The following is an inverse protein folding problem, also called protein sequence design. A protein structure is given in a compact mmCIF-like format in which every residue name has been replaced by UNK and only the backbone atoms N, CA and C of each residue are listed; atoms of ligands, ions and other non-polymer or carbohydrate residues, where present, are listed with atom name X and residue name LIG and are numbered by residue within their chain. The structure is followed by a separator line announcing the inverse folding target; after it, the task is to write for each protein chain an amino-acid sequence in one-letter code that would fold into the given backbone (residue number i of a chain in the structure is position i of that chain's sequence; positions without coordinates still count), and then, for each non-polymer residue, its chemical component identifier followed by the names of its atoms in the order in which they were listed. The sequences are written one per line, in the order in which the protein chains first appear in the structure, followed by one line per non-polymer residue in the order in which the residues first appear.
data_IF_396197922210
#
_entry.id   IF_396197922210
#
_cell.length_a   1.000
_cell.length_b   1.000
_cell.length_c   1.000
_cell.angle_alpha   90.00
_cell.angle_beta   90.00
_cell.angle_gamma   90.00
#
_symmetry.space_group_name_H-M   'P 1'
#
loop_
_entity.id
_entity.type
_entity.pdbx_description
1 polymer ?
#
# COMPACT_ATOMS: atom_id res chain seq x y z
N UNK A 1 -23.81 22.41 -0.86
CA UNK A 1 -23.27 20.98 -0.69
C UNK A 1 -22.92 19.94 -0.11
N UNK A 2 -22.48 20.51 1.19
CA UNK A 2 -22.72 19.51 2.44
C UNK A 2 -23.73 18.48 2.88
N UNK A 3 -25.09 19.67 2.75
CA UNK A 3 -26.15 19.24 3.00
C UNK A 3 -26.68 18.37 2.18
N UNK A 4 -26.80 18.27 0.67
CA UNK A 4 -27.09 17.35 -0.28
C UNK A 4 -26.20 15.96 -0.33
N UNK A 5 -24.92 15.95 0.18
CA UNK A 5 -24.15 14.64 0.20
C UNK A 5 -25.14 14.03 1.60
N UNK A 6 -25.21 14.86 2.20
CA UNK A 6 -25.90 13.86 3.50
C UNK A 6 -27.27 13.91 3.30
N UNK A 7 -28.62 14.46 2.63
CA UNK A 7 -29.53 14.29 1.99
C UNK A 7 -29.54 12.82 1.09
N UNK A 8 -28.17 12.55 0.11
CA UNK A 8 -27.91 11.51 -0.35
C UNK A 8 -27.75 9.43 0.79
N UNK A 9 -27.20 10.47 1.90
CA UNK A 9 -26.43 9.13 3.08
C UNK A 9 -27.14 9.05 3.71
N UNK A 10 -28.65 9.62 4.19
CA UNK A 10 -29.95 9.30 4.81
C UNK A 10 -30.37 7.67 4.78
N UNK A 11 -30.72 6.77 5.83
CA UNK A 11 -30.83 5.77 5.63
C UNK A 11 -29.24 4.78 5.27
N UNK A 12 -28.36 4.97 5.64
CA UNK A 12 -26.75 4.52 5.43
C UNK A 12 -26.16 5.07 6.03
N UNK A 13 -24.92 5.12 5.30
CA UNK A 13 -23.32 5.05 5.92
C UNK A 13 -23.09 6.39 5.33
N UNK A 14 -22.60 7.64 5.91
CA UNK A 14 -21.57 9.01 5.33
C UNK A 14 -20.16 8.40 5.62
N UNK A 15 -19.07 7.93 4.60
CA UNK A 15 -17.64 7.57 5.01
C UNK A 15 -17.33 9.30 4.25
N UNK A 16 -16.14 9.52 5.48
CA UNK A 16 -15.76 10.64 4.65
C UNK A 16 -14.05 10.35 5.27
N UNK A 17 -13.33 10.40 4.26
CA UNK A 17 -11.90 9.61 3.99
C UNK A 17 -11.07 11.23 4.40
N UNK A 18 -9.90 10.91 4.75
CA UNK A 18 -9.02 12.06 5.29
C UNK A 18 -9.66 13.10 5.87
N UNK A 19 -10.57 12.99 7.31
CA UNK A 19 -11.52 13.89 7.45
C UNK A 19 -10.64 15.40 8.61
N UNK A 20 -9.55 15.10 8.89
CA UNK A 20 -8.84 15.81 9.08
C UNK A 20 -8.21 17.15 8.19
N UNK A 21 -8.59 17.20 7.07
CA UNK A 21 -8.95 18.04 6.18
C UNK A 21 -9.92 18.75 6.64
N UNK A 22 -10.71 18.10 7.12
CA UNK A 22 -12.21 19.97 7.31
C UNK A 22 -11.75 20.34 8.57
N UNK A 23 -10.22 20.09 9.29
CA UNK A 23 -9.99 20.77 9.59
C UNK A 23 -8.69 21.75 10.27
N UNK A 24 -7.98 21.94 9.11
CA UNK A 24 -6.99 22.50 8.62
C UNK A 24 -6.34 23.86 9.76
N UNK A 25 -4.99 23.72 10.17
CA UNK A 25 -4.56 24.79 10.99
C UNK A 25 -4.67 26.52 10.88
N UNK A 26 -5.02 26.63 9.62
CA UNK A 26 -4.77 28.12 9.17
C UNK A 26 -6.05 28.08 8.36
N UNK A 27 -7.45 28.32 8.78
CA UNK A 27 -8.74 28.53 8.21
C UNK A 27 -8.61 29.63 8.23
N UNK A 28 -8.18 30.62 7.49
CA UNK A 28 -8.95 32.18 7.36
C UNK A 28 -10.65 32.44 6.59
N UNK A 29 -11.06 31.13 6.11
CA UNK A 29 -12.14 30.95 5.83
C UNK A 29 -13.14 29.44 6.18
N UNK A 30 -13.76 29.25 7.03
CA UNK A 30 -14.47 28.21 7.73
C UNK A 30 -15.02 27.27 7.16
N UNK A 31 -15.16 26.62 5.86
CA UNK A 31 -16.01 25.79 5.36
C UNK A 31 -16.06 24.65 5.50
N UNK A 32 -14.63 24.30 6.24
CA UNK A 32 -14.46 22.82 7.10
C UNK A 32 -15.58 22.90 8.15
N UNK A 33 -15.20 24.08 8.95
CA UNK A 33 -15.91 24.18 10.17
C UNK A 33 -17.43 24.30 9.98
N UNK A 34 -18.09 25.00 8.94
CA UNK A 34 -19.59 24.98 8.35
C UNK A 34 -20.21 23.14 7.99
N UNK A 35 -18.93 22.65 7.42
CA UNK A 35 -19.36 21.12 6.70
C UNK A 35 -19.66 20.73 8.33
N UNK A 36 -18.66 20.30 9.02
CA UNK A 36 -18.28 19.89 10.39
C UNK A 36 -19.65 20.42 11.18
N UNK A 37 -20.38 21.27 11.59
CA UNK A 37 -21.63 21.58 12.46
C UNK A 37 -22.66 21.09 11.59
N UNK A 38 -23.18 20.98 10.43
CA UNK A 38 -23.68 20.47 9.28
C UNK A 38 -23.90 18.80 9.33
N UNK A 39 -22.67 17.85 9.72
CA UNK A 39 -22.80 17.18 9.70
C UNK A 39 -23.52 16.41 11.38
N UNK A 40 -22.63 17.30 12.50
CA UNK A 40 -23.16 17.02 13.71
C UNK A 40 -24.70 17.30 13.71
N UNK A 41 -25.47 18.12 12.87
CA UNK A 41 -26.65 18.79 13.43
C UNK A 41 -27.32 17.53 12.84
N UNK A 42 -26.81 16.80 11.34
CA UNK A 42 -27.52 15.30 10.80
C UNK A 42 -27.17 14.57 12.14
N UNK A 43 -26.61 14.12 12.30
CA UNK A 43 -26.09 13.24 13.15
C UNK A 43 -27.17 13.08 14.50
N UNK A 44 -27.38 14.12 15.11
CA UNK A 44 -28.40 14.34 15.89
C UNK A 44 -29.82 14.32 15.48
N UNK A 45 -30.12 14.95 14.30
CA UNK A 45 -31.77 14.99 13.94
C UNK A 45 -32.14 13.14 13.17
N UNK A 46 -30.76 12.93 12.79
CA UNK A 46 -31.56 11.25 12.28
C UNK A 46 -30.35 10.51 12.63
N UNK A 47 -30.04 10.08 14.09
CA UNK A 47 -29.09 9.26 14.73
C UNK A 47 -30.11 8.10 14.78
N UNK A 48 -31.11 7.83 14.17
CA UNK A 48 -31.73 6.12 13.92
C UNK A 48 -31.13 5.52 13.07
N UNK A 49 -30.94 5.89 11.74
CA UNK A 49 -31.04 5.70 9.99
C UNK A 49 -29.40 6.33 9.66
N UNK A 50 -29.18 7.16 10.26
CA UNK A 50 -27.22 8.12 9.59
C UNK A 50 -26.39 7.82 10.57
N UNK A 51 -25.27 6.58 10.07
CA UNK A 51 -24.22 6.07 10.76
C UNK A 51 -23.08 7.05 9.56
N UNK A 52 -22.28 8.07 10.64
CA UNK A 52 -21.04 8.65 10.07
C UNK A 52 -19.72 7.81 10.52
N UNK A 53 -18.91 7.36 9.39
CA UNK A 53 -17.75 6.91 9.16
C UNK A 53 -16.85 7.87 8.80
N UNK A 54 -15.74 8.57 10.00
CA UNK A 54 -14.71 9.04 9.81
C UNK A 54 -13.08 8.46 9.66
N UNK A 55 -12.27 8.94 8.40
CA UNK A 55 -11.45 8.08 8.52
C UNK A 55 -9.71 9.48 8.59
N UNK A 56 -8.32 8.61 8.45
CA UNK A 56 -7.88 9.58 8.22
C UNK A 56 -6.43 8.90 9.00
N UNK A 57 -4.94 9.47 9.25
CA UNK A 57 -3.81 9.30 9.88
C UNK A 57 -4.29 8.90 11.34
N UNK A 58 -3.83 8.10 11.73
CA UNK A 58 -3.85 8.07 13.76
C UNK A 58 -2.77 9.39 14.03
N UNK A 59 -2.37 10.00 13.64
CA UNK A 59 -0.97 11.08 13.92
C UNK A 59 -2.24 12.72 13.79
N UNK A 60 -3.18 12.44 13.09
CA UNK A 60 -4.09 13.42 12.45
C UNK A 60 -5.15 13.84 13.22
N UNK A 61 -5.41 12.64 13.38
CA UNK A 61 -7.40 12.34 13.60
C UNK A 61 -7.64 12.96 14.91
N UNK A 62 -6.69 13.17 15.95
CA UNK A 62 -6.95 13.97 17.21
C UNK A 62 -7.19 14.93 17.30
N UNK A 63 -6.74 15.53 16.42
CA UNK A 63 -6.85 17.30 16.23
C UNK A 63 -8.28 17.79 15.51
N UNK A 64 -8.77 16.87 14.80
CA UNK A 64 -9.60 16.43 13.69
C UNK A 64 -10.93 16.63 14.89
N UNK A 65 -10.68 15.21 15.79
CA UNK A 65 -12.04 15.20 17.01
C UNK A 65 -11.85 16.74 17.70
N UNK A 66 -10.91 17.57 18.07
CA UNK A 66 -11.12 17.96 19.24
C UNK A 66 -11.15 19.37 18.61
N UNK A 67 -11.05 19.73 17.46
CA UNK A 67 -11.52 20.85 16.78
C UNK A 67 -13.29 21.47 16.62
N UNK A 68 -13.97 20.50 17.75
CA UNK A 68 -15.34 20.82 17.51
C UNK A 68 -15.53 19.60 19.03
N UNK A 69 -16.30 20.36 19.55
CA UNK A 69 -16.74 19.49 21.35
C UNK A 69 -17.24 18.29 20.89
N UNK A 70 -18.47 18.76 19.81
CA UNK A 70 -19.79 17.97 19.27
C UNK A 70 -19.18 17.01 18.45
N UNK A 71 -17.65 16.75 17.47
CA UNK A 71 -17.15 15.65 17.23
C UNK A 71 -16.96 14.62 18.45
N UNK A 72 -16.34 14.44 19.75
CA UNK A 72 -15.69 14.35 20.45
C UNK A 72 -17.09 13.47 21.31
N UNK A 73 -18.43 13.97 20.90
CA UNK A 73 -19.55 13.64 21.99
C UNK A 73 -20.15 12.34 20.99
N UNK A 74 -20.61 12.83 20.39
CA UNK A 74 -20.55 11.75 18.80
C UNK A 74 -19.65 10.64 18.17
N UNK A 75 -18.23 11.11 18.02
CA UNK A 75 -17.81 10.02 17.87
C UNK A 75 -16.84 9.08 18.99
N UNK A 76 -17.72 7.90 19.44
CA UNK A 76 -17.42 6.99 20.44
C UNK A 76 -16.82 6.03 20.18
N UNK A 77 -16.60 5.68 19.23
CA UNK A 77 -15.71 4.18 18.55
C UNK A 77 -15.11 4.74 17.72
N UNK A 78 -13.41 4.19 18.11
CA UNK A 78 -12.20 4.29 17.39
C UNK A 78 -11.92 2.57 17.13
N UNK A 79 -11.53 2.83 15.78
CA UNK A 79 -11.05 1.62 15.18
C UNK A 79 -9.60 1.80 14.16
N UNK A 80 -8.50 1.26 15.42
CA UNK A 80 -7.32 1.58 14.36
C UNK A 80 -7.38 0.51 13.38
N UNK A 81 -6.07 0.54 12.55
CA UNK A 81 -5.56 -0.12 11.64
C UNK A 81 -4.04 -0.13 11.87
N UNK A 82 -3.73 -1.49 12.16
CA UNK A 82 -2.14 -1.80 12.63
C UNK A 82 -1.62 -1.96 11.30
N UNK A 83 -0.11 -1.86 10.88
CA UNK A 83 0.53 -1.78 9.65
C UNK A 83 0.64 -3.31 9.36
N UNK A 84 0.34 -3.91 8.31
CA UNK A 84 0.78 -4.77 8.02
C UNK A 84 1.75 -5.33 8.03
N UNK A 85 2.51 -6.66 8.56
CA UNK A 85 3.89 -6.96 8.36
C UNK A 85 4.32 -7.62 7.40
N UNK A 86 6.21 -7.75 7.10
CA UNK A 86 6.21 -8.37 5.83
C UNK A 86 5.72 -8.94 5.40
N UNK A 87 5.22 -10.58 6.36
CA UNK A 87 4.65 -11.86 5.94
C UNK A 87 3.27 -11.58 5.22
N UNK A 88 2.43 -10.42 5.59
CA UNK A 88 1.41 -10.25 5.79
C UNK A 88 1.24 -9.47 4.35
N UNK A 89 2.38 -8.53 4.14
CA UNK A 89 2.48 -7.34 2.98
C UNK A 89 2.59 -9.18 1.73
N UNK A 90 3.51 -10.11 1.91
CA UNK A 90 3.81 -10.89 1.00
C UNK A 90 2.71 -11.91 0.69
N UNK A 91 1.86 -11.81 1.25
CA UNK A 91 0.23 -12.40 1.06
C UNK A 91 -0.48 -11.83 0.80
N UNK A 92 -0.70 -10.31 0.58
CA UNK A 92 -1.47 -9.38 0.26
C UNK A 92 -0.89 -9.92 -1.71
N UNK A 93 0.40 -9.68 -1.90
CA UNK A 93 1.41 -9.73 -2.95
C UNK A 93 0.87 -10.98 -3.65
N UNK A 94 1.46 -12.23 -3.15
CA UNK A 94 0.60 -13.86 -3.42
C UNK A 94 -0.71 -13.00 -3.75
N UNK A 95 -1.47 -12.86 -3.16
CA UNK A 95 -2.79 -12.24 -3.38
C UNK A 95 -3.39 -11.95 -4.86
N UNK A 96 -2.30 -11.20 -5.07
CA UNK A 96 -2.23 -10.11 -6.55
C UNK A 96 -1.89 -11.13 -7.87
N UNK A 97 -0.69 -11.20 -7.35
CA UNK A 97 -0.39 -12.95 -8.74
C UNK A 97 -1.16 -13.68 -8.91
N UNK A 98 -2.07 -14.13 -7.72
CA UNK A 98 -3.39 -15.25 -8.26
C UNK A 98 -4.12 -14.83 -8.65
N UNK A 99 -4.88 -13.67 -8.52
CA UNK A 99 -6.08 -13.17 -8.70
C UNK A 99 -5.50 -12.52 -10.50
N UNK A 100 -4.56 -12.73 -11.12
CA UNK A 100 -4.11 -12.04 -11.89
C UNK A 100 -3.37 -12.89 -13.12
N UNK A 101 -3.28 -14.34 -12.80
CA UNK A 101 -3.15 -15.27 -13.15
C UNK A 101 -1.85 -15.75 -13.66
N UNK A 102 -0.74 -14.97 -12.58
CA UNK A 102 0.61 -14.94 -12.66
C UNK A 102 0.88 -15.97 -12.25
N UNK A 103 2.45 -16.02 -12.16
CA UNK A 103 3.18 -17.40 -11.65
C UNK A 103 4.41 -16.75 -10.76
N UNK A 104 5.00 -17.08 -10.01
CA UNK A 104 6.48 -16.63 -9.50
C UNK A 104 7.60 -17.62 -9.65
N UNK A 105 8.46 -17.66 -10.02
CA UNK A 105 9.46 -18.81 -10.35
C UNK A 105 10.34 -18.57 -8.51
N UNK A 106 10.84 -19.67 -8.31
CA UNK A 106 11.40 -19.99 -6.74
C UNK A 106 12.21 -18.55 -6.50
N UNK A 107 12.95 -18.30 -7.57
CA UNK A 107 13.86 -17.08 -7.11
C UNK A 107 13.64 -15.62 -7.04
N UNK A 108 12.51 -15.45 -7.83
CA UNK A 108 11.46 -14.09 -7.72
C UNK A 108 10.80 -13.85 -6.58
N UNK A 109 10.12 -15.59 -6.45
CA UNK A 109 8.77 -15.78 -5.02
C UNK A 109 10.02 -15.04 -3.90
N UNK A 110 11.47 -15.95 -3.57
CA UNK A 110 12.33 -15.34 -2.31
C UNK A 110 12.96 -14.11 -2.50
N UNK A 111 13.17 -13.07 -3.10
CA UNK A 111 13.68 -11.81 -3.47
C UNK A 111 12.25 -10.97 -3.07
N UNK A 112 11.34 -11.53 -3.76
CA UNK A 112 9.99 -10.59 -3.28
C UNK A 112 9.88 -10.81 -1.48
N UNK A 113 9.88 -12.15 -1.24
CA UNK A 113 10.26 -12.06 0.76
C UNK A 113 10.60 -11.09 1.29
N UNK A 114 11.70 -11.79 0.64
CA UNK A 114 13.14 -10.74 1.31
C UNK A 114 12.71 -9.21 1.54
N UNK A 115 12.37 -8.49 -0.05
CA UNK A 115 11.95 -7.20 -0.05
C UNK A 115 11.02 -6.57 0.93
N UNK A 116 9.99 -7.38 0.68
CA UNK A 116 9.10 -6.68 1.54
C UNK A 116 8.96 -7.05 3.16
N UNK A 117 9.64 -7.56 3.41
CA UNK A 117 10.36 -7.79 5.10
C UNK A 117 10.89 -6.69 4.89
N UNK A 118 12.02 -6.50 4.66
CA UNK A 118 13.13 -5.25 4.60
C UNK A 118 12.42 -3.83 4.64
N UNK A 119 11.08 -3.74 3.83
CA UNK A 119 10.17 -2.89 3.32
C UNK A 119 9.35 -2.44 4.79
N UNK A 120 8.86 -3.28 5.41
CA UNK A 120 8.17 -3.29 6.57
C UNK A 120 9.25 -3.17 8.18
N UNK A 121 10.47 -3.12 8.17
CA UNK A 121 11.47 -3.40 8.98
C UNK A 121 12.12 -1.75 8.60
N UNK A 122 12.20 -1.00 7.66
CA UNK A 122 12.68 0.00 7.43
C UNK A 122 11.43 1.43 7.12
N UNK A 123 10.26 0.99 7.67
CA UNK A 123 9.14 1.70 7.41
C UNK A 123 9.25 2.72 8.16
N UNK A 124 9.07 4.33 7.55
CA UNK A 124 8.74 5.25 8.12
C UNK A 124 7.42 5.89 7.81
N UNK A 125 7.51 7.02 7.76
CA UNK A 125 5.92 7.73 8.07
C UNK A 125 5.23 8.28 6.66
N UNK A 126 6.01 7.81 5.64
CA UNK A 126 5.57 7.80 3.97
C UNK A 126 5.11 6.06 4.22
N UNK A 127 5.67 4.88 4.71
CA UNK A 127 5.38 4.27 4.34
C UNK A 127 3.58 3.96 4.15
N UNK A 128 3.73 3.27 2.54
CA UNK A 128 1.89 3.02 2.01
C UNK A 128 1.39 2.00 2.63
N UNK A 129 1.80 0.75 2.71
CA UNK A 129 1.47 -0.87 3.23
C UNK A 129 1.18 -1.75 2.32
N UNK A 130 -0.30 -1.90 2.49
CA UNK A 130 -0.52 -2.33 1.26
C UNK A 130 -0.86 -1.62 -0.43
N UNK A 131 -0.55 -0.15 -0.46
CA UNK A 131 -0.51 0.58 -1.26
C UNK A 131 0.85 0.34 -2.13
N UNK A 132 2.09 -0.06 -1.34
CA UNK A 132 3.34 0.13 -1.80
C UNK A 132 3.72 -1.54 -2.20
N UNK A 133 2.78 -2.43 -2.07
CA UNK A 133 2.83 -4.16 -2.11
C UNK A 133 1.82 -3.51 -3.98
N UNK A 134 0.95 -2.91 -4.23
CA UNK A 134 0.04 -2.79 -5.15
C UNK A 134 0.71 -2.61 -6.12
N UNK A 135 1.41 -1.21 -5.67
CA UNK A 135 2.45 -0.41 -6.57
C UNK A 135 3.93 -1.11 -7.02
N UNK A 136 4.44 -1.82 -6.17
CA UNK A 136 5.40 -3.09 -6.99
C UNK A 136 5.26 -4.00 -7.58
N UNK A 137 3.69 -4.75 -7.55
CA UNK A 137 3.42 -5.51 -8.35
C UNK A 137 3.40 -4.99 -9.49
N UNK A 138 1.98 -3.93 -9.71
CA UNK A 138 2.07 -3.25 -11.15
C UNK A 138 3.33 -2.73 -12.22
N UNK A 139 4.39 -2.45 -11.36
CA UNK A 139 5.94 -2.05 -11.72
C UNK A 139 6.70 -3.56 -12.31
N UNK A 140 6.89 -4.43 -11.39
CA UNK A 140 6.75 -6.06 -12.09
C UNK A 140 6.10 -6.36 -13.43
N UNK A 141 5.10 -6.48 -13.24
CA UNK A 141 4.25 -6.95 -14.57
C UNK A 141 4.14 -5.79 -15.49
N UNK A 142 4.43 -4.56 -15.36
CA UNK A 142 5.18 -3.75 -16.58
C UNK A 142 6.34 -4.46 -16.99
N UNK A 143 7.69 -4.60 -16.17
CA UNK A 143 8.85 -5.25 -16.69
C UNK A 143 8.21 -6.34 -17.10
N UNK A 144 7.33 -7.65 -16.32
CA UNK A 144 7.73 -8.82 -17.48
C UNK A 144 6.49 -8.35 -18.78
N UNK A 145 6.16 -7.64 -18.66
CA UNK A 145 5.36 -7.22 -20.44
C UNK A 145 6.41 -6.67 -21.11
N UNK A 146 7.57 -5.75 -20.42
CA UNK A 146 8.65 -5.34 -21.54
C UNK A 146 9.24 -6.76 -21.69
N UNK A 147 9.77 -7.81 -20.50
CA UNK A 147 10.56 -8.45 -21.06
C UNK A 147 10.40 -9.70 -22.52
N UNK A 148 8.50 -10.02 -22.38
CA UNK A 148 7.93 -10.39 -23.25
C UNK A 148 7.72 -9.68 -24.49
N UNK A 149 7.64 -9.05 -24.64
CA UNK A 149 7.37 -8.10 -26.07
C UNK A 149 8.71 -8.19 -26.68
N UNK A 150 9.82 -8.07 -26.04
CA UNK A 150 11.20 -8.40 -26.51
C UNK A 150 11.58 -10.00 -27.31
N UNK A 151 10.60 -10.88 -26.61
CA UNK A 151 11.06 -12.02 -26.93
C UNK A 151 10.26 -12.51 -28.77
N UNK A 152 10.85 -13.17 -29.98
CA UNK A 152 10.19 -13.45 -30.96
C UNK A 152 9.23 -14.06 -31.06
N UNK A 153 9.48 -15.24 -29.95
CA UNK A 153 8.27 -16.10 -29.80
C UNK A 153 8.02 -16.76 -28.44
N UNK A 154 7.05 -15.67 -27.41
CA UNK A 154 6.64 -16.13 -25.86
C UNK A 154 6.22 -17.15 -26.46
N UNK A 155 6.27 -18.05 -25.00
CA UNK A 155 5.36 -19.06 -24.63
C UNK A 155 4.52 -18.85 -23.47
N UNK A 156 3.23 -19.60 -23.28
CA UNK A 156 2.31 -19.24 -22.49
C UNK A 156 2.98 -19.56 -21.33
N UNK A 157 4.46 -20.14 -21.20
CA UNK A 157 5.23 -20.10 -19.70
C UNK A 157 5.42 -18.15 -19.51
N UNK A 158 6.60 -17.87 -20.43
CA UNK A 158 6.94 -16.82 -20.23
C UNK A 158 5.92 -15.41 -19.86
N UNK A 159 4.63 -15.62 -20.68
CA UNK A 159 3.50 -14.60 -20.01
C UNK A 159 2.91 -14.84 -19.14
N UNK A 160 3.10 -15.96 -18.33
CA UNK A 160 2.23 -16.20 -17.17
C UNK A 160 3.66 -15.83 -15.68
N UNK A 161 4.59 -16.27 -16.06
CA UNK A 161 5.39 -16.22 -15.50
C UNK A 161 6.15 -15.19 -14.77
N UNK A 162 6.51 -14.45 -13.62
CA UNK A 162 7.29 -13.52 -13.55
C UNK A 162 8.83 -14.05 -12.51
N UNK A 163 9.28 -14.17 -12.87
CA UNK A 163 11.08 -14.06 -12.88
C UNK A 163 11.79 -12.76 -12.39
N UNK A 164 12.82 -13.51 -11.88
CA UNK A 164 14.06 -12.04 -11.08
C UNK A 164 14.48 -10.89 -12.00
N UNK A 165 14.19 -11.17 -13.63
CA UNK A 165 14.46 -10.41 -14.46
C UNK A 165 13.65 -8.94 -14.36
N UNK A 166 12.69 -9.59 -13.99
CA UNK A 166 11.09 -8.61 -13.88
C UNK A 166 11.65 -7.73 -13.20
N UNK A 167 11.98 -8.03 -11.68
CA UNK A 167 11.96 -7.20 -10.76
C UNK A 167 13.64 -5.81 -10.64
N UNK A 168 14.57 -6.54 -11.83
CA UNK A 168 15.37 -5.59 -11.86
C UNK A 168 15.18 -3.94 -11.48
N UNK A 169 16.47 -3.19 -10.79
CA UNK A 169 15.41 -2.02 -10.68
C UNK A 169 14.72 -1.43 -9.28
N UNK A 170 13.37 -2.84 -8.85
CA UNK A 170 12.32 -2.73 -8.27
C UNK A 170 12.83 -3.41 -6.95
N UNK A 171 13.82 -4.39 -6.72
CA UNK A 171 13.95 -4.97 -5.68
C UNK A 171 15.51 -5.66 -5.36
N UNK A 172 15.73 -5.24 -4.48
CA UNK A 172 17.44 -6.02 -4.29
C UNK A 172 17.12 -7.41 -4.27
N UNK A 173 18.07 -7.69 -5.85
CA UNK A 173 18.47 -9.26 -5.92
C UNK A 173 19.73 -9.60 -4.95
N UNK A 174 19.21 -10.77 -4.27
CA UNK A 174 20.62 -11.59 -3.66
C UNK A 174 21.61 -11.60 -4.54
N UNK A 175 22.98 -10.82 -4.23
CA UNK A 175 24.11 -11.62 -4.77
C UNK A 175 24.32 -13.07 -5.28
N UNK A 176 24.06 -13.10 -6.78
CA UNK A 176 24.61 -14.66 -7.31
C UNK A 176 26.17 -15.06 -6.63
N UNK A 177 26.07 -15.97 -5.36
CA UNK A 177 26.95 -16.87 -5.27
C UNK A 177 27.51 -17.25 -5.81
N UNK A 178 28.35 -16.56 -6.25
CA UNK A 178 30.15 -16.69 -7.22
C UNK A 178 29.86 -18.17 -8.14
N UNK A 179 30.24 -17.85 -9.61
CA UNK A 179 31.05 -18.50 -10.64
C UNK A 179 32.25 -19.35 -9.31
N UNK A 180 31.64 -20.62 -9.71
CA UNK A 180 33.12 -21.48 -9.26
C UNK A 180 33.82 -20.56 -10.29
N UNK A 181 35.55 -20.17 -9.33
CA UNK A 181 36.17 -19.62 -10.02
C UNK A 181 37.28 -21.34 -10.54
N UNK A 182 36.99 -21.23 -11.52
CA UNK A 182 38.51 -21.91 -12.47
C UNK A 182 39.90 -21.99 -11.34
N UNK A 183 40.64 -22.64 -10.85
CA UNK A 183 41.98 -22.90 -10.31
C UNK A 183 42.70 -22.94 -11.93
N UNK A 184 43.02 -22.20 -12.29
CA UNK A 184 44.58 -22.00 -13.22
C UNK A 184 45.46 -22.99 -12.44
N UNK A 185 45.82 -24.65 -12.61
CA UNK A 185 46.93 -24.77 -12.69
C UNK A 185 48.17 -23.60 -12.77
N UNK A 186 49.08 -23.11 -12.21
CA UNK A 186 50.03 -22.67 -12.25
C UNK A 186 51.35 -23.61 -11.90
N UNK A 187 51.95 -24.71 -13.06
CA UNK A 187 53.15 -25.44 -13.50
C UNK A 187 53.92 -24.57 -13.16
N UNK A 188 54.40 -24.85 -11.97
CA UNK A 188 55.93 -24.79 -12.00
C UNK A 188 57.43 -25.35 -12.72
N UNK A 189 57.72 -25.05 -14.07
CA UNK A 189 59.30 -25.14 -14.62
C UNK A 189 60.30 -24.54 -13.64
N UNK A 190 60.91 -25.65 -12.88
CA UNK A 190 62.21 -25.10 -12.35
C UNK A 190 63.16 -25.72 -13.56
N UNK A 191 63.86 -24.42 -13.55
CA UNK A 191 65.40 -25.26 -13.99
C UNK A 191 66.14 -24.29 -13.34
N UNK A 192 67.45 -24.86 -13.09
CA UNK A 192 68.69 -24.72 -12.95
C UNK A 192 69.28 -23.38 -12.34
#
# INVERSE_FOLDING_TARGET
KTQEVIQKALGGVLFIDEAYTLAPENADKDFGQEAIDTILKAMEDHRDDFVVIVAGYASLMPRFIDSNPGLKSRFNKYLFFEDYNGAQLYEIFLGRVKSNDYRLDEKADQAIREHLEELYEDRDENFGNARDVRNLFERIVANQANRVAALAAPTDEDILTITTADLEGLVDLPLSSGAEGTEAAEEKETEE
#
